data_IF_765034323335
#
_entry.id   IF_765034323335
#
_cell.length_a   1.000
_cell.length_b   1.000
_cell.length_c   1.000
_cell.angle_alpha   90.00
_cell.angle_beta   90.00
_cell.angle_gamma   90.00
#
_symmetry.space_group_name_H-M   'P 1'
#
loop_
_entity.id
_entity.type
_entity.pdbx_description
1 polymer ?
#
# COMPACT_ATOMS: atom_id res chain seq x y z
N UNK A 1 -6.57 -9.84 -25.72
CA UNK A 1 -6.59 -7.78 -25.12
C UNK A 1 -6.30 -8.13 -23.31
N UNK A 2 -7.86 -8.81 -22.89
CA UNK A 2 -7.79 -8.78 -21.54
C UNK A 2 -6.64 -10.09 -20.58
N UNK A 3 -5.92 -10.66 -21.49
CA UNK A 3 -4.81 -11.36 -21.19
C UNK A 3 -3.56 -10.89 -20.66
N UNK A 4 -3.34 -9.49 -21.45
CA UNK A 4 -2.16 -8.38 -21.70
C UNK A 4 -2.47 -8.04 -20.49
N UNK A 5 -3.48 -7.25 -20.61
CA UNK A 5 -4.03 -6.44 -18.97
C UNK A 5 -3.69 -7.23 -17.53
N UNK A 6 -3.84 -8.33 -17.70
CA UNK A 6 -3.76 -9.77 -16.57
C UNK A 6 -1.59 -9.84 -16.66
N UNK A 7 -1.12 -9.91 -17.72
CA UNK A 7 0.22 -10.33 -17.83
C UNK A 7 0.58 -8.70 -17.10
N UNK A 8 0.62 -7.85 -17.85
CA UNK A 8 1.33 -6.35 -17.29
C UNK A 8 0.78 -5.95 -15.42
N UNK A 9 -0.57 -6.60 -15.12
CA UNK A 9 -0.93 -6.46 -13.55
C UNK A 9 0.00 -7.84 -12.72
N UNK A 10 0.40 -8.55 -13.19
CA UNK A 10 1.56 -9.66 -12.69
C UNK A 10 2.88 -8.86 -12.75
N UNK A 11 3.29 -8.38 -13.87
CA UNK A 11 4.69 -7.29 -13.56
C UNK A 11 4.43 -6.52 -12.19
N UNK A 12 3.52 -5.34 -12.13
CA UNK A 12 3.64 -4.41 -11.28
C UNK A 12 3.14 -5.12 -10.00
N UNK A 13 2.29 -6.43 -9.48
CA UNK A 13 2.57 -6.89 -8.41
C UNK A 13 3.90 -7.61 -8.12
N UNK A 14 4.30 -7.82 -9.11
CA UNK A 14 5.60 -8.52 -8.87
C UNK A 14 6.64 -7.25 -8.27
N UNK A 15 6.77 -6.06 -8.95
CA UNK A 15 7.37 -4.64 -8.98
C UNK A 15 7.41 -4.45 -7.57
N UNK A 16 5.58 -4.45 -6.90
CA UNK A 16 5.39 -3.93 -5.32
C UNK A 16 5.73 -4.81 -4.68
N UNK A 17 5.83 -5.83 -5.00
CA UNK A 17 6.39 -7.45 -4.19
C UNK A 17 7.91 -7.48 -3.49
N UNK A 18 8.70 -6.92 -4.73
CA UNK A 18 9.77 -7.45 -4.68
C UNK A 18 10.36 -5.95 -3.92
N UNK A 19 9.45 -4.65 -3.97
CA UNK A 19 9.85 -3.16 -2.92
C UNK A 19 9.67 -3.98 -2.00
N UNK A 20 8.72 -4.37 -0.92
CA UNK A 20 8.26 -5.24 -0.57
C UNK A 20 9.69 -6.04 0.60
N UNK A 21 9.53 -6.53 -0.08
CA UNK A 21 11.02 -7.95 0.20
C UNK A 21 12.26 -6.88 0.40
N UNK A 22 12.23 -6.13 -0.48
CA UNK A 22 13.93 -5.48 -0.41
C UNK A 22 13.52 -4.55 1.07
N UNK A 23 12.54 -3.77 0.98
CA UNK A 23 11.91 -2.99 2.34
C UNK A 23 12.56 -4.14 3.93
N UNK A 24 12.15 -5.21 3.76
CA UNK A 24 12.53 -5.75 4.94
C UNK A 24 13.50 -6.18 5.26
N UNK A 25 14.08 -6.58 3.88
CA UNK A 25 15.81 -6.79 3.87
C UNK A 25 16.98 -5.51 3.96
N UNK A 26 16.59 -4.49 3.70
CA UNK A 26 17.70 -3.10 3.79
C UNK A 26 17.22 -2.16 4.56
N UNK A 27 16.02 -2.11 5.04
CA UNK A 27 15.31 -0.95 5.93
C UNK A 27 15.61 -2.28 7.28
N UNK A 28 15.03 -3.09 7.37
CA UNK A 28 14.29 -4.10 8.76
C UNK A 28 13.71 -3.56 9.92
N UNK A 29 14.00 -3.97 10.89
CA UNK A 29 12.98 -3.72 11.93
C UNK A 29 14.30 -2.00 12.98
N UNK A 30 12.78 -0.74 11.69
CA UNK A 30 13.35 0.70 12.46
C UNK A 30 12.74 0.87 13.90
N UNK A 31 13.69 0.80 14.71
CA UNK A 31 13.03 1.33 16.23
C UNK A 31 13.63 2.27 15.91
N UNK A 32 15.32 2.95 15.99
CA UNK A 32 15.78 3.65 15.61
C UNK A 32 16.00 5.16 15.06
N UNK A 33 16.54 6.08 14.72
CA UNK A 33 16.77 7.08 13.66
C UNK A 33 17.55 6.17 12.66
N UNK A 34 17.20 6.22 11.40
CA UNK A 34 17.63 5.86 10.14
C UNK A 34 19.19 6.08 9.10
N UNK A 35 19.42 5.21 9.15
CA UNK A 35 20.65 5.66 8.49
C UNK A 35 21.06 6.16 6.57
N UNK A 36 21.82 7.23 6.75
CA UNK A 36 21.43 7.33 5.25
C UNK A 36 21.37 6.44 4.02
N UNK A 37 22.22 5.06 4.35
CA UNK A 37 22.19 3.78 3.40
C UNK A 37 20.51 3.29 3.52
N UNK A 38 20.18 3.54 4.71
CA UNK A 38 18.47 2.97 4.47
C UNK A 38 17.59 4.29 4.29
N UNK A 39 18.11 5.59 4.25
CA UNK A 39 16.72 6.71 3.41
C UNK A 39 16.94 6.70 2.10
N UNK A 40 18.43 6.26 1.56
CA UNK A 40 18.30 6.22 0.38
C UNK A 40 17.40 5.00 -0.30
N UNK A 41 17.99 3.97 0.32
CA UNK A 41 17.35 2.17 0.13
C UNK A 41 15.73 3.02 0.00
N UNK A 42 14.93 3.18 1.23
CA UNK A 42 13.79 3.69 1.61
C UNK A 42 12.87 4.54 0.28
N UNK A 43 13.68 6.11 -0.15
CA UNK A 43 13.21 6.52 -1.49
C UNK A 43 13.25 6.20 -2.40
N UNK A 44 14.52 4.77 -2.95
CA UNK A 44 14.22 4.15 -4.01
C UNK A 44 13.44 2.93 -4.38
N UNK A 45 12.78 2.67 -2.86
CA UNK A 45 11.82 1.95 -2.64
C UNK A 45 10.21 2.56 -2.86
N UNK A 46 10.02 3.83 -2.21
CA UNK A 46 9.09 4.96 -2.50
C UNK A 46 8.82 5.21 -4.11
N UNK A 47 10.07 5.12 -4.77
CA UNK A 47 10.06 5.50 -6.44
C UNK A 47 9.70 4.42 -6.91
N UNK A 48 10.03 3.15 -6.98
CA UNK A 48 9.80 2.57 -7.55
C UNK A 48 7.89 1.66 -7.26
N UNK A 49 7.84 1.78 -5.71
CA UNK A 49 6.36 1.40 -5.43
C UNK A 49 5.63 2.40 -6.00
N UNK A 50 5.99 3.57 -6.29
CA UNK A 50 4.68 4.76 -7.05
C UNK A 50 5.06 4.97 -8.33
N UNK A 51 5.45 4.12 -9.30
CA UNK A 51 5.65 3.78 -10.30
C UNK A 51 4.86 2.31 -10.44
N UNK A 52 4.81 1.23 -9.34
CA UNK A 52 3.92 0.44 -9.82
C UNK A 52 2.50 0.34 -9.44
N UNK A 53 2.20 1.70 -8.70
CA UNK A 53 1.03 1.88 -8.26
C UNK A 53 0.34 2.59 -9.53
N UNK A 54 0.77 3.45 -10.09
CA UNK A 54 0.38 4.23 -11.34
C UNK A 54 0.33 3.26 -11.71
N UNK A 55 0.78 1.74 -12.26
CA UNK A 55 0.11 0.87 -13.49
C UNK A 55 -0.95 -0.19 -12.92
N UNK A 56 -0.95 -0.21 -11.59
CA UNK A 56 -1.65 -0.70 -11.21
C UNK A 56 -3.26 -0.10 -10.95
N UNK A 57 -3.36 0.91 -11.00
CA UNK A 57 -4.32 1.90 -11.00
C UNK A 57 -4.84 2.20 -12.04
N UNK A 58 -3.63 2.60 -13.03
CA UNK A 58 -4.95 2.31 -15.00
C UNK A 58 -4.93 1.00 -15.07
N UNK A 59 -5.25 0.28 -14.85
CA UNK A 59 -5.08 -1.42 -14.96
C UNK A 59 -7.06 -1.59 -14.87
N UNK A 60 -6.70 -1.19 -12.57
CA UNK A 60 -7.83 -1.02 -12.47
C UNK A 60 -9.19 -0.28 -12.94
N UNK A 61 -8.52 1.12 -13.48
CA UNK A 61 -9.85 1.59 -14.02
C UNK A 61 -9.84 1.70 -15.54
N UNK A 62 -9.76 0.74 -16.37
CA UNK A 62 -10.17 0.48 -17.26
C UNK A 62 -11.47 0.05 -17.28
N UNK A 63 -12.40 0.36 -18.47
CA UNK A 63 -13.52 0.03 -18.97
C UNK A 63 -14.01 -1.14 -17.55
N UNK A 64 -15.42 -0.97 -17.61
CA UNK A 64 -16.15 -2.33 -16.63
C UNK A 64 -16.06 -3.53 -17.41
N UNK A 65 -15.76 -3.90 -18.25
CA UNK A 65 -15.60 -5.08 -19.24
C UNK A 65 -14.00 -5.46 -19.13
N UNK A 66 -13.38 -4.32 -18.94
CA UNK A 66 -11.36 -4.70 -18.86
C UNK A 66 -10.55 -4.24 -17.40
N UNK A 67 -11.51 -3.72 -16.53
CA UNK A 67 -11.15 -3.65 -15.20
C UNK A 67 -11.19 -5.18 -14.48
N UNK A 68 -10.39 -5.17 -13.56
CA UNK A 68 -10.33 -6.78 -13.09
C UNK A 68 -11.22 -6.76 -11.71
N UNK A 69 -10.94 -5.68 -11.97
CA UNK A 69 -12.19 -5.23 -10.47
C UNK A 69 -13.09 -5.45 -9.90
N UNK A 70 -13.50 -4.17 -11.73
CA UNK A 70 -15.12 -4.96 -11.70
C UNK A 70 -15.86 -5.92 -12.45
N UNK A 71 -14.79 -6.86 -13.20
CA UNK A 71 -15.07 -8.38 -13.62
C UNK A 71 -15.40 -8.95 -11.99
N UNK A 72 -14.71 -8.92 -10.97
CA UNK A 72 -14.77 -10.35 -10.05
C UNK A 72 -15.96 -9.53 -9.48
N UNK A 73 -15.93 -8.13 -8.94
CA UNK A 73 -17.51 -7.28 -8.96
C UNK A 73 -18.90 -7.93 -9.55
N UNK A 74 -18.79 -7.82 -10.45
CA UNK A 74 -19.77 -8.74 -12.12
C UNK A 74 -20.13 -9.81 -11.58
N UNK A 75 -19.06 -11.13 -11.49
CA UNK A 75 -18.80 -12.21 -10.69
C UNK A 75 -19.83 -12.41 -9.37
N UNK A 76 -19.87 -12.01 -8.39
CA UNK A 76 -20.47 -12.00 -7.04
C UNK A 76 -21.99 -11.04 -6.83
N UNK A 77 -22.06 -10.37 -7.86
CA UNK A 77 -23.06 -9.60 -7.71
C UNK A 77 -23.02 -8.16 -6.78
N UNK A 78 -24.05 -7.36 -6.61
CA UNK A 78 -24.28 -6.27 -6.42
C UNK A 78 -24.14 -6.42 -4.54
N UNK A 79 -24.30 -7.28 -3.89
CA UNK A 79 -24.44 -7.84 -2.39
C UNK A 79 -23.05 -8.53 -2.47
N UNK A 80 -22.66 -8.17 -1.24
CA UNK A 80 -21.62 -8.95 -0.87
C UNK A 80 -21.95 -10.16 0.08
N UNK A 81 -21.54 -11.82 -0.40
CA UNK A 81 -22.50 -12.75 0.70
C UNK A 81 -21.31 -12.69 1.90
N UNK A 82 -22.05 -12.24 3.43
CA UNK A 82 -21.48 -12.84 4.61
C UNK A 82 -20.56 -14.07 4.06
N UNK A 83 -19.45 -14.29 5.19
CA UNK A 83 -18.68 -15.98 5.53
C UNK A 83 -18.81 -16.26 6.17
N UNK A 84 -19.45 -17.82 6.08
CA UNK A 84 -19.87 -18.60 7.71
C UNK A 84 -18.29 -18.61 8.49
N UNK A 85 -18.38 -18.16 9.84
CA UNK A 85 -17.38 -18.54 10.83
C UNK A 85 -16.12 -19.67 10.44
N UNK A 86 -17.44 -20.64 9.93
CA UNK A 86 -16.22 -22.21 9.83
C UNK A 86 -15.13 -21.99 8.76
N UNK A 87 -16.14 -21.18 7.56
CA UNK A 87 -15.23 -20.89 6.42
C UNK A 87 -14.16 -19.76 6.67
N UNK A 88 -14.28 -18.55 7.53
CA UNK A 88 -13.24 -17.80 8.21
C UNK A 88 -12.03 -18.04 8.21
N UNK A 89 -11.80 -19.38 9.31
CA UNK A 89 -10.42 -19.54 8.74
C UNK A 89 -9.64 -20.22 7.54
N UNK A 90 -10.83 -20.85 7.01
CA UNK A 90 -9.97 -21.47 5.52
C UNK A 90 -9.84 -20.46 4.74
N UNK A 91 -10.42 -19.23 4.55
CA UNK A 91 -9.89 -18.07 3.95
C UNK A 91 -8.59 -17.33 4.61
N UNK A 92 -8.84 -17.44 5.51
CA UNK A 92 -6.98 -17.03 6.04
C UNK A 92 -6.22 -18.08 5.50
N UNK A 93 -6.46 -18.96 5.87
CA UNK A 93 -5.27 -20.10 4.89
C UNK A 93 -5.32 -19.77 3.82
N UNK A 94 -6.11 -19.46 3.02
CA UNK A 94 -6.06 -19.62 1.55
C UNK A 94 -5.20 -17.97 1.70
N UNK A 95 -5.48 -17.33 2.29
CA UNK A 95 -4.48 -16.08 2.22
C UNK A 95 -3.13 -16.31 2.46
N UNK A 96 -2.59 -16.63 3.61
CA UNK A 96 -1.51 -17.28 3.67
C UNK A 96 -0.89 -18.05 2.77
N UNK A 97 -1.47 -18.89 2.32
CA UNK A 97 -0.87 -19.59 1.17
C UNK A 97 -1.18 -18.54 -0.24
N UNK A 98 -1.11 -17.90 -0.42
CA UNK A 98 -1.46 -16.66 -1.81
C UNK A 98 -0.54 -15.68 -1.61
N UNK A 99 0.19 -15.10 -0.04
CA UNK A 99 1.12 -14.27 -0.12
C UNK A 99 2.33 -15.03 0.14
N UNK A 100 2.13 -16.06 0.83
CA UNK A 100 3.37 -16.94 0.39
C UNK A 100 4.03 -17.37 -0.81
N UNK A 101 3.21 -17.70 -1.58
CA UNK A 101 3.57 -17.93 -3.08
C UNK A 101 3.94 -16.85 -3.75
N UNK A 102 3.57 -15.44 -3.18
CA UNK A 102 4.21 -14.03 -3.71
C UNK A 102 5.32 -14.04 -3.20
N UNK A 103 6.20 -14.56 -1.82
CA UNK A 103 7.07 -14.56 -1.63
C UNK A 103 7.29 -14.04 -0.76
N UNK A 104 5.88 -13.35 0.02
CA UNK A 104 6.31 -12.54 1.35
C UNK A 104 7.04 -13.55 2.52
N UNK A 105 7.81 -12.43 3.24
CA UNK A 105 8.19 -12.81 4.68
C UNK A 105 6.87 -13.25 5.64
N UNK A 106 7.07 -14.55 6.34
CA UNK A 106 5.85 -14.71 7.40
C UNK A 106 5.88 -13.47 8.47
N UNK A 107 6.45 -12.44 8.32
CA UNK A 107 6.18 -11.04 8.87
C UNK A 107 5.04 -10.56 8.81
N UNK A 108 5.19 -10.23 7.31
CA UNK A 108 4.51 -9.68 6.58
C UNK A 108 3.19 -10.70 6.22
N UNK A 109 3.06 -11.93 6.34
CA UNK A 109 1.86 -12.72 6.13
C UNK A 109 1.16 -12.39 7.19
N UNK A 110 1.70 -12.53 8.65
CA UNK A 110 1.29 -12.29 9.76
C UNK A 110 0.19 -10.87 10.10
N UNK A 111 0.92 -9.79 9.50
CA UNK A 111 0.60 -8.81 9.25
C UNK A 111 -1.11 -8.38 8.60
N UNK A 112 -1.09 -9.39 7.19
CA UNK A 112 -1.80 -9.55 6.33
C UNK A 112 -3.06 -10.04 7.18
N UNK A 113 -2.36 -11.43 7.99
CA UNK A 113 -3.59 -12.03 8.23
C UNK A 113 -4.32 -11.50 9.70
N UNK A 114 -3.57 -10.44 10.34
CA UNK A 114 -4.33 -9.74 11.75
C UNK A 114 -5.07 -8.69 10.73
N UNK A 115 -5.06 -8.45 9.68
CA UNK A 115 -5.64 -6.82 9.25
C UNK A 115 -6.98 -7.63 9.47
N UNK A 116 -6.93 -8.67 8.17
CA UNK A 116 -8.56 -9.43 8.16
C UNK A 116 -9.16 -10.14 9.56
N UNK A 117 -8.34 -10.40 10.27
CA UNK A 117 -8.79 -10.56 11.50
C UNK A 117 -9.85 -9.42 12.45
N UNK A 118 -8.61 -8.33 12.00
CA UNK A 118 -9.38 -7.09 12.60
C UNK A 118 -11.05 -6.74 12.29
N UNK A 119 -11.25 -7.17 10.90
CA UNK A 119 -12.17 -6.68 10.05
C UNK A 119 -13.00 -7.98 10.11
N UNK A 120 -12.80 -9.36 10.75
CA UNK A 120 -13.82 -10.20 10.87
C UNK A 120 -15.05 -10.33 11.03
N UNK A 121 -15.73 -9.54 11.90
CA UNK A 121 -17.02 -9.35 12.66
C UNK A 121 -17.91 -8.73 11.18
N UNK A 122 -17.13 -7.75 10.25
CA UNK A 122 -17.62 -6.75 9.17
C UNK A 122 -17.74 -8.00 7.72
N UNK A 123 -16.65 -9.14 7.47
CA UNK A 123 -16.57 -9.84 6.83
C UNK A 123 -17.57 -11.32 6.62
N UNK A 124 -17.89 -11.40 7.96
CA UNK A 124 -18.88 -12.31 8.48
C UNK A 124 -20.16 -12.01 8.07
N UNK A 125 -20.31 -10.58 7.96
CA UNK A 125 -21.39 -10.21 7.65
C UNK A 125 -22.24 -9.70 5.91
N UNK A 126 -23.35 -9.85 5.61
CA UNK A 126 -23.50 -9.74 4.32
C UNK A 126 -23.41 -8.19 4.60
N UNK A 127 -22.77 -7.33 3.36
CA UNK A 127 -22.87 -5.85 3.33
C UNK A 127 -23.19 -5.31 2.34
N UNK A 128 -23.59 -4.09 2.42
CA UNK A 128 -24.08 -2.90 0.89
C UNK A 128 -22.59 -2.78 0.17
N UNK A 129 -22.31 -3.63 -0.81
CA UNK A 129 -21.50 -3.13 -2.12
C UNK A 129 -20.25 -2.96 -1.11
N UNK A 130 -19.78 -3.68 -2.37
CA UNK A 130 -17.93 -3.17 -2.98
C UNK A 130 -17.92 -2.31 -4.23
N UNK A 131 -17.07 -1.56 -4.26
CA UNK A 131 -17.23 -0.66 -4.94
C UNK A 131 -15.84 -0.34 -5.47
N UNK A 132 -15.90 -1.17 -6.97
CA UNK A 132 -13.95 -0.60 -7.48
C UNK A 132 -13.62 0.87 -7.46
N UNK A 133 -14.04 1.39 -7.57
CA UNK A 133 -13.84 2.92 -7.35
C UNK A 133 -13.61 3.51 -6.24
N UNK A 134 -14.00 3.01 -5.09
CA UNK A 134 -13.76 3.53 -3.86
C UNK A 134 -11.65 2.26 -3.48
N UNK A 135 -11.63 1.51 -4.17
CA UNK A 135 -10.42 0.48 -4.02
C UNK A 135 -9.79 1.11 -4.84
N UNK A 136 -10.04 1.94 -6.18
CA UNK A 136 -8.87 2.86 -7.08
C UNK A 136 -9.02 4.08 -6.13
N UNK A 137 -9.29 4.57 -5.72
CA UNK A 137 -9.57 5.96 -5.26
C UNK A 137 -8.23 5.70 -4.16
N UNK A 138 -8.57 4.59 -3.16
CA UNK A 138 -7.92 4.65 -2.09
C UNK A 138 -6.16 4.04 -2.56
N UNK A 139 -6.13 3.78 -3.12
CA UNK A 139 -4.86 3.18 -4.42
C UNK A 139 -4.04 4.14 -4.37
N UNK A 140 -4.88 5.43 -5.19
CA UNK A 140 -4.41 6.72 -5.62
C UNK A 140 -4.35 7.72 -4.61
N UNK A 141 -4.59 7.49 -3.71
CA UNK A 141 -4.83 8.45 -2.07
C UNK A 141 -3.19 7.78 -1.67
N UNK A 142 -2.58 6.50 -1.74
CA UNK A 142 -1.93 6.05 -1.04
C UNK A 142 -0.65 6.23 -2.17
N UNK A 143 -1.08 6.26 -2.80
CA UNK A 143 0.21 6.63 -4.23
C UNK A 143 0.49 7.96 -4.22
N UNK A 144 -0.32 8.93 -3.76
CA UNK A 144 -0.19 10.48 -3.95
C UNK A 144 0.82 10.71 -2.67
N UNK A 145 0.26 10.04 -1.56
CA UNK A 145 1.54 10.45 -0.46
C UNK A 145 3.15 9.69 -0.79
N UNK A 146 3.30 8.14 -1.23
CA UNK A 146 4.52 7.80 -1.43
C UNK A 146 5.06 8.22 -2.29
N UNK A 147 4.33 8.86 -3.60
CA UNK A 147 5.10 9.59 -5.17
C UNK A 147 5.80 10.62 -3.84
N UNK A 148 5.46 11.63 -3.10
CA UNK A 148 5.50 12.68 -2.76
C UNK A 148 6.89 12.55 -1.62
N UNK A 149 6.50 11.27 -0.87
CA UNK A 149 8.17 10.74 -0.26
C UNK A 149 9.49 10.31 -1.10
N UNK A 150 8.90 10.13 -2.15
CA UNK A 150 10.15 9.52 -3.34
C UNK A 150 10.72 10.72 -3.70
N UNK A 151 10.13 11.57 -3.93
CA UNK A 151 10.72 13.30 -4.05
C UNK A 151 11.39 13.94 -3.09
N UNK A 152 11.53 13.08 -1.96
CA UNK A 152 12.15 14.06 -0.94
C UNK A 152 13.67 14.27 -1.20
N UNK A 153 13.81 15.71 -1.15
CA UNK A 153 14.96 16.20 -1.52
C UNK A 153 16.61 15.39 -0.27
N UNK A 154 17.60 15.41 -0.23
CA UNK A 154 19.09 15.14 0.39
C UNK A 154 18.76 16.00 1.64
N UNK A 155 18.51 17.31 1.76
CA UNK A 155 18.24 17.91 3.22
C UNK A 155 17.58 17.74 4.12
N UNK A 156 16.41 16.81 3.26
CA UNK A 156 14.93 16.68 4.28
C UNK A 156 14.99 15.15 4.81
N UNK A 157 15.76 13.88 4.48
CA UNK A 157 16.06 12.73 4.64
C UNK A 157 16.34 12.21 5.80
N UNK A 158 17.40 13.75 6.56
CA UNK A 158 17.71 13.24 8.13
C UNK A 158 16.87 13.87 9.22
N UNK A 159 15.76 13.74 8.33
CA UNK A 159 14.35 13.83 9.58
C UNK A 159 13.16 12.85 9.00
N UNK A 160 13.19 12.03 7.82
CA UNK A 160 12.11 10.78 8.16
C UNK A 160 12.48 9.99 9.25
N UNK A 161 11.13 9.76 9.50
CA UNK A 161 11.01 9.30 10.96
C UNK A 161 10.55 7.83 10.35
N UNK A 162 11.06 6.86 11.45
CA UNK A 162 10.53 5.20 11.55
C UNK A 162 9.43 4.81 11.59
N UNK A 163 8.34 6.03 12.04
CA UNK A 163 7.37 5.67 12.10
C UNK A 163 6.58 5.64 10.64
N UNK A 164 6.90 6.90 9.81
CA UNK A 164 6.71 7.52 8.76
C UNK A 164 6.90 6.07 7.74
N UNK A 165 8.15 5.39 7.98
CA UNK A 165 8.62 4.46 7.21
C UNK A 165 7.63 3.44 7.56
N UNK A 166 7.57 2.83 8.26
CA UNK A 166 6.53 1.78 9.48
C UNK A 166 5.22 1.58 8.76
N UNK A 167 4.79 3.18 8.21
CA UNK A 167 3.53 3.39 7.95
C UNK A 167 3.23 3.03 6.20
N UNK A 168 4.48 3.52 5.72
CA UNK A 168 4.60 3.14 4.13
C UNK A 168 4.94 1.63 4.16
N UNK A 169 5.41 0.63 4.67
CA UNK A 169 5.62 -0.34 4.73
C UNK A 169 3.83 -1.23 4.99
N UNK A 170 3.20 -1.20 6.12
CA UNK A 170 1.73 -1.01 6.16
C UNK A 170 1.39 -1.13 4.67
N UNK A 171 1.33 0.05 4.50
CA UNK A 171 0.86 0.51 3.08
C UNK A 171 0.83 -0.43 2.09
N UNK A 172 2.19 -0.62 2.04
CA UNK A 172 2.89 -1.40 0.69
C UNK A 172 2.61 -3.26 0.66
N UNK A 173 2.35 -3.48 1.99
CA UNK A 173 1.49 -4.88 2.38
C UNK A 173 0.26 -5.30 1.96
N UNK A 174 -0.82 -4.01 2.03
CA UNK A 174 -1.78 -3.61 2.02
C UNK A 174 -2.10 -3.43 0.18
N UNK A 175 -1.26 -2.94 -0.24
CA UNK A 175 -1.05 -2.57 -2.09
C UNK A 175 -1.21 -4.47 -2.21
N UNK A 176 0.40 -4.94 -1.53
CA UNK A 176 0.38 -6.24 -2.13
C UNK A 176 -1.06 -7.13 -1.84
N UNK A 177 -1.49 -7.25 -0.53
CA UNK A 177 -3.17 -7.84 -0.35
C UNK A 177 -3.70 -7.42 -1.91
N UNK A 178 -4.32 -6.29 -1.87
CA UNK A 178 -5.10 -5.86 -2.80
C UNK A 178 -4.65 -6.49 -4.47
N UNK A 179 -3.80 -6.28 -4.82
CA UNK A 179 -3.41 -6.19 -6.08
C UNK A 179 -3.12 -8.08 -6.47
N UNK A 180 -2.35 -8.96 -5.10
CA UNK A 180 -2.32 -10.15 -5.38
C UNK A 180 -4.03 -10.90 -5.26
N UNK A 181 -4.43 -10.20 -4.42
CA UNK A 181 -6.33 -11.57 -4.55
C UNK A 181 -6.86 -11.08 -6.33
N UNK A 182 -6.71 -9.65 -6.60
CA UNK A 182 -7.51 -9.42 -8.03
C UNK A 182 -6.24 -10.49 -8.92
N UNK A 183 -5.08 -10.21 -8.56
CA UNK A 183 -4.68 -10.98 -10.02
C UNK A 183 -4.87 -12.84 -9.70
N UNK A 184 -4.71 -13.33 -7.95
CA UNK A 184 -4.91 -14.62 -7.98
C UNK A 184 -5.91 -15.35 -8.89
N UNK A 185 -7.24 -14.23 -8.77
CA UNK A 185 -8.50 -15.05 -9.56
C UNK A 185 -8.29 -15.17 -11.24
N UNK A 186 -7.32 -14.81 -11.74
CA UNK A 186 -7.21 -14.70 -13.06
C UNK A 186 -6.45 -15.64 -13.57
N UNK A 187 -5.05 -16.17 -12.52
CA UNK A 187 -4.27 -16.79 -12.59
C UNK A 187 -4.95 -18.53 -12.11
N UNK A 188 -5.45 -18.74 -11.64
CA UNK A 188 -6.21 -20.00 -11.26
C UNK A 188 -7.08 -20.13 -12.01
N UNK A 189 -6.69 -21.64 -12.51
CA UNK A 189 -7.22 -22.40 -13.49
C UNK A 189 -9.24 -22.84 -13.34
N UNK A 190 -10.16 -22.49 -14.03
CA UNK A 190 -11.47 -22.95 -13.39
C UNK A 190 -11.86 -21.77 -11.78
N UNK A 191 -11.65 -20.63 -11.99
CA UNK A 191 -11.79 -20.28 -10.61
C UNK A 191 -13.21 -20.16 -9.84
N UNK A 192 -13.72 -20.67 -9.32
CA UNK A 192 -14.93 -21.28 -7.77
C UNK A 192 -15.63 -19.54 -7.26
N UNK A 193 -17.03 -20.32 -7.10
CA UNK A 193 -17.69 -18.72 -6.62
C UNK A 193 -16.36 -18.72 -5.46
N UNK A 194 -15.84 -19.40 -4.80
CA UNK A 194 -15.97 -18.92 -3.34
C UNK A 194 -14.05 -18.61 -3.79
N UNK A 195 -13.78 -18.50 -4.85
CA UNK A 195 -12.56 -17.84 -5.38
C UNK A 195 -12.87 -16.30 -5.17
N UNK A 196 -13.89 -15.67 -6.44
CA UNK A 196 -14.27 -14.84 -6.09
C UNK A 196 -14.46 -14.13 -5.27
N UNK A 197 -15.47 -14.70 -4.45
CA UNK A 197 -15.46 -14.41 -2.76
C UNK A 197 -14.29 -14.15 -1.46
N UNK A 198 -13.71 -14.88 -1.91
CA UNK A 198 -12.46 -14.72 -1.21
C UNK A 198 -11.66 -13.69 -1.46
N UNK A 199 -10.99 -12.89 -2.85
CA UNK A 199 -10.45 -12.46 -3.47
C UNK A 199 -11.19 -10.67 -3.11
N UNK A 200 -12.51 -10.87 -3.27
CA UNK A 200 -13.42 -9.65 -2.54
C UNK A 200 -13.47 -9.06 -1.23
N UNK A 201 -13.13 -10.02 -0.47
CA UNK A 201 -13.20 -9.94 0.79
C UNK A 201 -11.98 -9.26 1.10
N UNK A 202 -10.42 -10.05 0.58
CA UNK A 202 -9.59 -9.50 1.10
C UNK A 202 -9.24 -8.09 0.49
N UNK A 203 -9.74 -7.97 -0.54
CA UNK A 203 -9.50 -6.70 -1.50
C UNK A 203 -9.61 -5.64 -0.63
N UNK A 204 -11.39 -5.68 -0.32
CA UNK A 204 -12.11 -5.10 0.66
C UNK A 204 -11.13 -5.11 2.23
N UNK A 205 -10.88 -5.81 3.23
CA UNK A 205 -9.99 -5.70 4.13
C UNK A 205 -8.54 -4.81 3.75
N UNK A 206 -7.81 -4.98 2.74
CA UNK A 206 -6.81 -4.52 2.63
C UNK A 206 -6.80 -2.75 1.70
N UNK A 207 -7.98 -2.86 1.31
CA UNK A 207 -8.28 -1.35 1.00
C UNK A 207 -8.98 -0.41 1.94
N UNK A 208 -9.49 -1.22 3.38
CA UNK A 208 -10.04 -0.47 4.47
C UNK A 208 -8.78 -0.40 5.23
N UNK A 209 -7.76 -1.20 5.10
CA UNK A 209 -6.75 -0.84 6.33
C UNK A 209 -5.67 0.13 5.22
N UNK A 210 -5.64 0.09 4.03
CA UNK A 210 -5.13 1.41 3.58
C UNK A 210 -5.26 2.34 3.26
N UNK A 211 -6.40 2.69 3.84
CA UNK A 211 -7.77 3.88 3.57
C UNK A 211 -6.86 4.53 5.10
N UNK A 212 -6.79 3.84 6.18
CA UNK A 212 -6.20 4.23 7.62
C UNK A 212 -4.87 4.11 7.31
N UNK A 213 -4.17 3.19 6.82
CA UNK A 213 -2.69 3.57 6.62
C UNK A 213 -2.29 5.04 6.07
N UNK A 214 -3.14 5.27 4.64
CA UNK A 214 -3.38 6.78 3.66
C UNK A 214 -2.92 7.83 4.82
N UNK A 215 -4.23 8.17 5.77
CA UNK A 215 -4.59 8.93 6.18
C UNK A 215 -3.47 9.37 7.25
N UNK A 216 -3.01 8.12 7.71
CA UNK A 216 -1.97 8.22 9.07
C UNK A 216 -0.72 8.76 8.39
N UNK A 217 -0.21 8.25 7.07
CA UNK A 217 0.80 8.53 6.19
C UNK A 217 0.48 9.81 6.32
N UNK A 218 -0.17 10.25 5.32
CA UNK A 218 -0.56 11.82 4.82
C UNK A 218 -0.55 12.79 6.15
N UNK A 219 -0.84 12.29 6.82
CA UNK A 219 -1.16 13.69 7.96
C UNK A 219 0.40 13.82 8.45
N UNK A 220 0.92 12.51 8.72
CA UNK A 220 2.34 12.53 9.00
C UNK A 220 3.56 13.20 8.31
N UNK A 221 3.48 12.70 7.05
CA UNK A 221 3.77 13.35 5.91
C UNK A 221 3.95 14.96 6.08
N UNK A 222 2.81 15.11 5.87
CA UNK A 222 2.20 17.00 6.48
C UNK A 222 2.98 17.68 7.69
N UNK A 223 2.60 16.72 8.58
CA UNK A 223 3.91 17.54 10.03
C UNK A 223 5.09 17.46 9.87
N UNK A 224 6.04 16.48 8.99
CA UNK A 224 7.31 16.63 8.66
C UNK A 224 7.75 17.56 7.88
N UNK A 225 6.54 17.86 6.68
CA UNK A 225 7.64 18.72 5.29
C UNK A 225 7.05 20.08 6.00
N UNK A 226 6.21 20.40 7.14
CA UNK A 226 5.92 21.76 8.14
C UNK A 226 7.11 22.04 8.97
N UNK A 227 7.24 21.27 9.55
CA UNK A 227 8.67 20.97 10.43
C UNK A 227 9.85 21.36 9.57
N UNK A 228 10.29 20.58 8.32
CA UNK A 228 11.07 21.31 7.69
C UNK A 228 11.19 22.56 7.15
N UNK A 229 10.40 23.15 6.90
CA UNK A 229 10.00 24.20 6.34
C UNK A 229 10.44 25.46 7.93
N UNK A 230 9.49 25.42 8.59
CA UNK A 230 9.76 26.13 9.61
C UNK A 230 11.72 26.14 10.18
N UNK A 231 11.97 24.62 10.26
CA UNK A 231 13.69 24.58 10.69
C UNK A 231 14.16 25.68 9.43
N UNK A 232 14.29 25.57 8.58
CA UNK A 232 14.77 25.96 7.39
C UNK A 232 14.98 27.93 7.16
N UNK A 233 13.53 27.65 7.54
CA UNK A 233 13.26 29.80 7.86
C UNK A 233 14.45 29.92 8.93
N UNK A 234 13.83 29.35 10.08
CA UNK A 234 14.74 29.69 11.54
C UNK A 234 16.37 29.75 10.73
N UNK A 235 16.64 28.81 10.32
CA UNK A 235 18.17 28.50 9.78
C UNK A 235 18.59 29.89 9.09
N UNK A 236 17.73 30.56 8.12
CA UNK A 236 17.81 31.57 7.40
C UNK A 236 17.67 33.09 7.82
N UNK A 237 16.68 33.19 9.38
CA UNK A 237 17.11 34.15 9.87
C UNK A 237 17.88 34.06 10.78
N UNK A 238 18.52 32.83 11.35
CA UNK A 238 20.38 32.94 12.13
C UNK A 238 20.65 33.51 11.28
N UNK A 239 21.25 32.96 10.29
CA UNK A 239 22.36 33.70 9.34
C UNK A 239 21.93 35.11 8.57
N UNK A 240 20.89 35.65 8.89
CA UNK A 240 20.41 36.79 8.21
C UNK A 240 21.14 37.70 9.15
N UNK A 241 20.37 37.53 10.68
CA UNK A 241 20.89 38.13 11.97
C UNK A 241 22.67 38.38 11.64
N UNK A 242 23.37 36.99 11.85
CA UNK A 242 24.67 37.01 12.18
C UNK A 242 25.06 37.50 10.86
N UNK A 243 24.76 37.76 10.08
CA UNK A 243 25.54 38.55 8.70
C UNK A 243 24.62 40.32 8.62
N UNK A 244 23.95 40.28 9.49
CA UNK A 244 24.14 42.70 9.77
C UNK A 244 24.39 42.66 10.78
N UNK A 245 25.18 41.83 11.86
CA UNK A 245 25.18 42.20 13.06
C UNK A 245 27.01 42.15 12.59
N UNK A 246 27.82 42.01 11.68
CA UNK A 246 28.94 41.91 11.16
C UNK A 246 29.41 43.37 10.30
N UNK A 247 27.92 43.87 9.70
CA UNK A 247 28.00 45.17 9.15
C UNK A 247 28.17 45.63 9.64
N UNK A 248 27.55 45.76 11.12
CA UNK A 248 27.31 47.32 12.04
C UNK A 248 28.69 47.38 13.00
N UNK A 249 29.44 46.27 12.64
CA UNK A 249 31.55 46.41 13.30
C UNK A 249 32.17 47.33 12.27
#
# INVERSE_FOLDING_TARGET
>A
MFENTIFELEEYVKKTTDSLIDFENKIGNVEDALTDDQLTSFQGIASDTCEALTGIIEIFSLGEDKSPLHIIRSKIGPTLLGISEKDFDYLLNAERALLKRLGLSERSIQSAVKQMEEFKKELLQPSESFDPNDVIKTLGEFKDVVCNISKIGELQKSMVSPELVKLCVKGLIDVCVVSGDVLSVFTVPDPTPFTFLRSLKSVYSGARSLRNVSEKLGCKYRIYTKSIKSRNNLKVIRKTASANRLKKK
#
